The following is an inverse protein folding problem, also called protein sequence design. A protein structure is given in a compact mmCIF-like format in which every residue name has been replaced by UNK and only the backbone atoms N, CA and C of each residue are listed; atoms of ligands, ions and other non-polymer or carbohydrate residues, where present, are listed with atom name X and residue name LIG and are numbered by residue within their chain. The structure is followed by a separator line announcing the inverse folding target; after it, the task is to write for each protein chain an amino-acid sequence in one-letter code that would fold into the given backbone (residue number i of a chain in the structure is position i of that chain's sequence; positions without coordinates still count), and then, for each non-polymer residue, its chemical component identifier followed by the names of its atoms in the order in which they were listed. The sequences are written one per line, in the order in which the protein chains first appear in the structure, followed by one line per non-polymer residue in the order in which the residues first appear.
data_IF_246635115758
#
_entry.id   IF_246635115758
#
_cell.length_a   1.000
_cell.length_b   1.000
_cell.length_c   1.000
_cell.angle_alpha   90.00
_cell.angle_beta   90.00
_cell.angle_gamma   90.00
#
_symmetry.space_group_name_H-M   'P 1'
#
loop_
_entity.id
_entity.type
_entity.pdbx_description
1 polymer ?
#
# COMPACT_ATOMS: atom_id res chain seq x y z
N UNK A 1 12.63 -55.24 -16.36
CA UNK A 1 14.04 -56.13 -16.60
C UNK A 1 14.74 -54.72 -15.84
N UNK A 2 15.46 -55.32 -15.10
CA UNK A 2 16.64 -54.56 -13.94
C UNK A 2 16.32 -53.83 -12.93
N UNK A 3 16.21 -54.63 -11.91
CA UNK A 3 16.74 -55.24 -11.08
C UNK A 3 18.22 -54.92 -10.52
N UNK A 4 17.93 -55.07 -9.08
CA UNK A 4 19.42 -54.88 -8.09
C UNK A 4 20.34 -54.03 -8.07
N UNK A 5 21.27 -54.20 -7.03
CA UNK A 5 21.15 -54.79 -5.51
C UNK A 5 21.77 -53.69 -4.28
N UNK A 6 21.31 -53.75 -3.40
CA UNK A 6 21.94 -53.84 -1.42
C UNK A 6 23.02 -53.99 -1.99
N UNK A 7 23.84 -52.99 -1.11
CA UNK A 7 25.09 -53.69 -0.55
C UNK A 7 25.21 -53.12 1.06
N UNK A 8 26.57 -53.14 1.96
CA UNK A 8 25.93 -54.06 3.41
C UNK A 8 26.63 -53.43 4.27
N UNK A 9 26.04 -52.83 5.13
CA UNK A 9 27.05 -53.58 7.27
C UNK A 9 28.59 -53.83 6.91
N UNK A 10 29.70 -53.47 7.54
CA UNK A 10 30.60 -53.50 8.54
C UNK A 10 30.82 -53.65 9.67
N UNK A 11 30.34 -54.61 10.53
CA UNK A 11 30.73 -54.83 12.35
C UNK A 11 32.22 -54.77 12.39
N UNK A 12 32.63 -54.48 14.07
CA UNK A 12 33.37 -54.72 14.73
C UNK A 12 34.75 -53.90 14.23
N UNK A 13 35.46 -53.37 15.53
CA UNK A 13 36.59 -53.82 16.22
C UNK A 13 36.39 -53.73 17.97
N UNK A 14 36.07 -54.49 18.71
CA UNK A 14 36.10 -54.64 20.03
C UNK A 14 37.82 -54.65 20.36
N UNK A 15 38.28 -53.53 21.05
CA UNK A 15 39.67 -53.74 22.38
C UNK A 15 39.30 -52.82 22.73
N UNK A 16 38.74 -53.12 24.33
CA UNK A 16 39.41 -54.10 25.22
C UNK A 16 40.90 -53.49 25.53
N UNK A 17 41.08 -52.64 26.10
CA UNK A 17 41.93 -52.74 27.46
C UNK A 17 42.04 -50.90 28.31
N UNK A 18 42.83 -51.15 29.86
CA UNK A 18 41.95 -51.04 30.98
C UNK A 18 42.45 -49.57 31.47
N UNK A 19 41.36 -49.11 32.29
CA UNK A 19 42.00 -48.63 33.93
C UNK A 19 43.27 -47.93 33.86
N UNK A 20 42.97 -46.64 34.07
CA UNK A 20 43.44 -45.42 35.17
C UNK A 20 42.62 -44.96 35.90
N UNK A 21 42.60 -44.86 37.07
CA UNK A 21 42.42 -44.68 38.25
C UNK A 21 42.96 -42.94 37.79
N UNK A 22 42.22 -42.10 39.01
CA UNK A 22 42.87 -40.92 39.05
C UNK A 22 43.00 -39.73 38.38
N UNK A 23 41.78 -38.68 38.81
CA UNK A 23 42.08 -37.29 39.22
C UNK A 23 40.46 -37.17 39.22
N UNK A 24 39.01 -37.22 39.55
CA UNK A 24 38.47 -36.08 40.16
C UNK A 24 39.31 -34.94 40.98
N UNK A 25 39.68 -34.36 40.41
CA UNK A 25 40.33 -32.86 40.95
C UNK A 25 39.13 -32.21 40.74
N UNK A 26 38.07 -31.84 41.66
CA UNK A 26 37.54 -31.31 42.30
C UNK A 26 38.12 -29.97 42.22
N UNK A 27 37.71 -29.46 40.99
CA UNK A 27 39.04 -28.07 41.37
C UNK A 27 39.13 -27.24 39.78
N UNK A 28 37.76 -26.83 39.48
CA UNK A 28 37.70 -25.81 38.71
C UNK A 28 36.01 -25.08 38.60
N UNK A 29 35.83 -24.97 39.54
CA UNK A 29 34.08 -24.21 39.56
C UNK A 29 34.50 -23.06 40.93
N UNK A 30 35.34 -22.36 40.84
CA UNK A 30 35.45 -20.47 41.17
C UNK A 30 36.63 -20.17 39.93
N UNK A 31 35.82 -19.20 39.53
CA UNK A 31 34.94 -18.39 39.22
C UNK A 31 33.95 -17.81 38.64
N UNK A 32 33.20 -18.26 39.16
CA UNK A 32 31.49 -17.40 37.72
C UNK A 32 31.67 -15.88 38.22
N UNK A 33 32.81 -14.97 37.01
CA UNK A 33 33.33 -13.72 37.69
C UNK A 33 31.68 -13.29 37.54
N UNK A 34 31.66 -12.60 38.42
CA UNK A 34 30.31 -11.96 38.73
C UNK A 34 30.52 -10.15 38.01
N UNK A 35 29.86 -10.44 36.35
CA UNK A 35 30.27 -9.70 35.31
C UNK A 35 29.13 -10.05 34.69
N UNK A 36 27.76 -10.42 35.12
CA UNK A 36 26.81 -10.46 34.05
C UNK A 36 25.70 -9.53 34.43
N UNK A 37 25.83 -8.94 35.72
CA UNK A 37 24.90 -7.46 35.36
C UNK A 37 24.92 -6.84 34.15
N UNK A 38 26.33 -6.28 33.52
CA UNK A 38 26.06 -5.22 32.57
C UNK A 38 25.62 -5.98 31.21
N UNK A 39 25.95 -7.14 31.06
CA UNK A 39 25.43 -7.88 30.05
C UNK A 39 24.17 -7.98 29.96
N UNK A 40 23.21 -8.08 30.96
CA UNK A 40 22.09 -8.36 31.05
C UNK A 40 21.34 -6.98 30.58
N UNK A 41 21.65 -6.01 31.08
CA UNK A 41 21.51 -4.29 31.24
C UNK A 41 21.55 -3.87 29.67
N UNK A 42 22.96 -4.32 28.90
CA UNK A 42 23.15 -4.04 27.60
C UNK A 42 22.23 -4.87 26.44
N UNK A 43 21.29 -5.77 27.18
CA UNK A 43 20.81 -6.65 26.02
C UNK A 43 19.13 -6.27 26.32
N UNK A 44 18.97 -5.63 27.46
CA UNK A 44 17.92 -4.59 28.27
C UNK A 44 17.90 -3.42 27.30
N UNK A 45 18.62 -2.72 27.13
CA UNK A 45 19.11 -1.60 26.54
C UNK A 45 18.97 -1.55 24.79
N UNK A 46 19.20 -2.57 24.82
CA UNK A 46 19.04 -3.23 23.13
C UNK A 46 17.55 -3.69 22.41
N UNK A 47 17.29 -4.01 23.38
CA UNK A 47 15.77 -4.80 23.11
C UNK A 47 14.74 -3.26 23.36
N UNK A 48 15.06 -2.55 24.15
CA UNK A 48 14.20 -1.40 24.60
C UNK A 48 14.37 -0.65 23.42
N UNK A 49 15.29 -0.23 23.22
CA UNK A 49 16.09 0.76 21.81
C UNK A 49 15.46 0.20 20.91
N UNK A 50 15.85 -0.58 20.18
CA UNK A 50 15.21 -1.76 18.82
C UNK A 50 13.49 -1.89 19.07
N UNK A 51 13.05 -1.83 20.22
CA UNK A 51 11.33 -1.65 20.30
C UNK A 51 10.67 -0.31 19.68
N UNK A 52 11.61 0.34 20.08
CA UNK A 52 11.30 2.27 20.30
C UNK A 52 11.34 2.42 18.72
N UNK A 53 12.35 1.79 18.54
CA UNK A 53 12.54 2.54 16.50
C UNK A 53 11.91 2.00 15.59
N UNK A 54 11.18 0.74 15.98
CA UNK A 54 10.50 -0.11 14.93
C UNK A 54 8.87 0.10 15.72
N UNK A 55 8.48 0.68 16.60
CA UNK A 55 7.31 1.16 16.90
C UNK A 55 7.14 2.74 16.20
N UNK A 56 7.74 3.22 16.06
CA UNK A 56 8.49 4.69 15.32
C UNK A 56 8.06 4.80 13.97
N UNK A 57 9.03 3.73 13.64
CA UNK A 57 9.04 3.34 12.42
C UNK A 57 7.26 2.86 11.81
N UNK A 58 6.40 2.10 12.37
CA UNK A 58 5.28 1.91 12.46
C UNK A 58 4.60 3.17 11.84
N UNK A 59 4.59 3.84 13.45
CA UNK A 59 3.91 4.93 13.18
C UNK A 59 3.97 5.73 11.66
N UNK A 60 5.29 6.20 11.34
CA UNK A 60 5.59 6.49 10.02
C UNK A 60 5.21 6.08 9.02
N UNK A 61 4.83 4.70 8.88
CA UNK A 61 4.49 4.07 7.81
C UNK A 61 3.32 4.11 7.61
N UNK A 62 2.14 4.37 9.00
CA UNK A 62 0.61 4.51 9.02
C UNK A 62 0.22 5.67 8.65
N UNK A 63 1.20 6.99 8.86
CA UNK A 63 0.75 7.78 8.37
C UNK A 63 1.12 8.53 6.94
N UNK A 64 1.80 8.07 6.46
CA UNK A 64 2.25 7.98 5.15
C UNK A 64 0.88 7.32 4.46
N UNK A 65 1.03 6.10 4.26
CA UNK A 65 -0.26 5.10 3.79
C UNK A 65 -1.65 5.90 4.42
N UNK A 66 -2.09 7.25 5.01
CA UNK A 66 -3.07 7.99 5.08
C UNK A 66 -3.19 9.12 4.06
N UNK A 67 -1.98 9.66 4.34
CA UNK A 67 -1.67 10.79 3.30
C UNK A 67 -1.84 10.33 1.49
N UNK A 68 -1.43 9.09 1.54
CA UNK A 68 -1.29 8.61 0.07
C UNK A 68 -3.16 8.29 -0.32
N UNK A 69 -3.43 7.07 0.81
CA UNK A 69 -4.91 7.21 0.56
C UNK A 69 -5.42 8.40 0.35
N UNK A 70 -5.67 9.35 1.15
CA UNK A 70 -6.31 10.52 0.73
C UNK A 70 -5.84 11.37 -0.30
N UNK A 71 -4.12 11.50 -1.11
CA UNK A 71 -4.23 12.41 -2.19
C UNK A 71 -5.05 11.51 -3.71
N UNK A 72 -5.34 9.72 -3.25
CA UNK A 72 -5.65 9.24 -4.53
C UNK A 72 -6.95 9.36 -4.56
N UNK A 73 -7.63 9.81 -3.01
CA UNK A 73 -8.95 10.00 -3.29
C UNK A 73 -9.60 11.60 -3.47
N UNK A 74 -8.62 12.06 -3.38
CA UNK A 74 -8.78 13.73 -4.27
C UNK A 74 -8.82 13.86 -5.56
N UNK A 75 -7.48 12.84 -6.23
CA UNK A 75 -7.12 12.57 -7.57
C UNK A 75 -8.21 11.74 -8.06
N UNK A 76 -8.70 10.87 -7.44
CA UNK A 76 -10.28 10.16 -8.04
C UNK A 76 -11.36 11.10 -7.88
N UNK A 77 -11.87 11.85 -7.09
CA UNK A 77 -12.24 12.75 -7.25
C UNK A 77 -12.41 14.03 -8.37
N UNK A 78 -10.98 14.29 -8.50
CA UNK A 78 -11.03 15.37 -9.69
C UNK A 78 -10.93 14.64 -10.93
N UNK A 79 -10.62 13.55 -11.39
CA UNK A 79 -10.47 13.04 -12.44
C UNK A 79 -11.64 12.95 -13.42
N UNK A 80 -13.12 12.52 -12.43
CA UNK A 80 -14.54 12.58 -12.90
C UNK A 80 -14.86 14.16 -13.68
N UNK A 81 -14.72 15.23 -12.78
CA UNK A 81 -15.27 16.69 -13.32
C UNK A 81 -14.55 17.01 -14.82
N UNK A 82 -12.80 16.87 -14.36
CA UNK A 82 -11.85 17.10 -15.30
C UNK A 82 -12.46 16.43 -16.55
N UNK A 83 -12.29 15.10 -16.90
CA UNK A 83 -12.45 14.67 -18.16
C UNK A 83 -14.31 15.32 -18.59
N UNK A 84 -15.41 15.00 -17.98
CA UNK A 84 -16.57 15.61 -18.76
C UNK A 84 -16.27 16.99 -18.82
N UNK A 85 -15.55 18.34 -18.30
CA UNK A 85 -15.10 18.78 -18.63
C UNK A 85 -14.32 19.07 -19.86
N UNK A 86 -12.98 18.31 -19.88
CA UNK A 86 -12.66 17.92 -21.71
C UNK A 86 -13.82 17.87 -22.58
N UNK A 87 -14.59 16.88 -22.10
CA UNK A 87 -15.63 16.55 -23.04
C UNK A 87 -16.72 17.46 -24.13
N UNK A 88 -16.93 18.28 -22.28
CA UNK A 88 -17.69 19.67 -22.51
C UNK A 88 -17.16 20.91 -23.81
N UNK A 89 -15.55 20.98 -23.59
CA UNK A 89 -15.27 21.86 -23.95
C UNK A 89 -14.94 21.09 -25.91
N UNK A 90 -14.67 19.72 -26.12
CA UNK A 90 -14.63 19.20 -27.20
C UNK A 90 -15.93 19.79 -27.46
N UNK A 91 -16.85 19.56 -27.71
CA UNK A 91 -18.04 19.66 -27.58
C UNK A 91 -18.78 21.42 -28.17
N UNK A 92 -18.13 22.19 -27.78
CA UNK A 92 -18.08 23.85 -27.80
C UNK A 92 -17.43 23.82 -29.48
N UNK A 93 -16.08 23.39 -29.24
CA UNK A 93 -15.71 23.27 -30.17
C UNK A 93 -16.34 23.23 -32.31
N UNK A 94 -17.41 21.95 -31.92
CA UNK A 94 -18.46 21.48 -32.69
C UNK A 94 -19.38 23.05 -33.00
N UNK A 95 -20.13 23.54 -32.54
CA UNK A 95 -20.74 24.80 -32.43
C UNK A 95 -21.36 25.48 -31.13
N UNK A 96 -21.89 26.17 -31.28
CA UNK A 96 -21.91 26.93 -29.65
C UNK A 96 -23.62 26.62 -29.76
N UNK A 97 -23.28 26.10 -28.14
CA UNK A 97 -24.82 25.98 -27.15
C UNK A 97 -25.71 26.76 -27.45
N UNK A 98 -26.73 26.37 -27.02
CA UNK A 98 -27.88 27.52 -26.78
C UNK A 98 -27.36 28.25 -25.33
N UNK A 99 -27.96 29.44 -25.19
CA UNK A 99 -26.95 30.52 -23.99
C UNK A 99 -27.99 29.86 -22.68
N UNK A 100 -27.00 29.60 -21.73
CA UNK A 100 -27.79 28.91 -20.62
C UNK A 100 -28.12 27.52 -20.17
N UNK A 101 -28.20 26.75 -20.56
CA UNK A 101 -28.71 25.55 -20.66
C UNK A 101 -27.49 24.47 -20.31
N UNK A 102 -28.19 24.01 -18.30
CA UNK A 102 -27.99 22.88 -18.50
C UNK A 102 -27.83 21.38 -19.04
N UNK A 103 -26.89 20.65 -19.28
CA UNK A 103 -27.22 19.41 -19.93
C UNK A 103 -26.61 18.53 -18.84
N UNK A 104 -27.23 17.14 -19.06
CA UNK A 104 -26.48 15.94 -18.48
C UNK A 104 -25.95 15.30 -18.77
N UNK A 105 -24.66 14.53 -17.96
CA UNK A 105 -23.73 13.98 -19.04
C UNK A 105 -23.38 12.61 -18.01
N UNK A 106 -23.75 11.46 -18.26
CA UNK A 106 -22.88 10.42 -17.64
C UNK A 106 -21.66 10.06 -17.75
N UNK A 107 -20.81 9.46 -16.90
CA UNK A 107 -19.81 9.33 -16.74
C UNK A 107 -19.12 7.96 -16.01
N UNK A 108 -18.47 7.49 -16.40
CA UNK A 108 -18.11 6.05 -15.36
C UNK A 108 -16.51 6.43 -14.84
N UNK A 109 -16.21 6.65 -13.97
CA UNK A 109 -14.53 7.13 -13.16
C UNK A 109 -14.24 5.50 -12.37
N UNK A 110 -13.19 4.84 -12.64
CA UNK A 110 -12.81 3.58 -11.39
C UNK A 110 -13.75 2.89 -11.36
N UNK A 111 -14.84 2.68 -12.65
CA UNK A 111 -15.89 1.73 -12.10
C UNK A 111 -17.35 2.09 -11.80
N UNK A 112 -17.17 3.88 -11.26
CA UNK A 112 -18.02 3.54 -10.82
C UNK A 112 -19.01 5.03 -11.50
N UNK A 113 -20.49 4.62 -11.79
CA UNK A 113 -20.94 5.68 -13.28
C UNK A 113 -21.52 6.38 -12.04
N UNK A 114 -21.18 8.26 -12.72
CA UNK A 114 -21.65 9.13 -11.45
C UNK A 114 -22.37 10.25 -12.94
N UNK A 115 -23.35 10.50 -12.44
CA UNK A 115 -24.32 11.53 -13.33
C UNK A 115 -23.27 13.16 -13.14
N UNK A 116 -23.27 14.22 -14.07
CA UNK A 116 -22.66 15.22 -14.16
C UNK A 116 -23.92 16.62 -14.44
N UNK A 117 -23.33 17.80 -14.44
CA UNK A 117 -24.41 18.99 -14.80
C UNK A 117 -23.28 19.36 -15.34
N UNK A 118 -23.44 19.47 -16.80
CA UNK A 118 -22.85 20.65 -17.37
C UNK A 118 -23.16 21.97 -17.60
N UNK A 119 -22.70 23.05 -17.19
CA UNK A 119 -23.90 24.11 -17.70
C UNK A 119 -22.43 25.19 -18.68
N UNK A 120 -23.46 25.87 -19.72
CA UNK A 120 -22.63 26.84 -20.54
C UNK A 120 -23.05 28.12 -20.76
N UNK A 121 -22.04 29.03 -20.00
CA UNK A 121 -22.12 30.26 -19.85
C UNK A 121 -21.77 31.43 -20.61
N UNK A 122 -22.41 31.95 -21.36
CA UNK A 122 -21.50 33.19 -22.34
C UNK A 122 -21.52 34.54 -21.29
N UNK A 123 -20.18 35.38 -21.89
CA UNK A 123 -20.49 36.75 -21.31
C UNK A 123 -19.31 37.55 -22.36
N UNK A 124 -20.48 38.06 -22.93
CA UNK A 124 -19.00 39.10 -24.12
C UNK A 124 -18.87 37.73 -25.42
N UNK A 125 -17.74 37.84 -25.52
CA UNK A 125 -16.91 36.53 -26.63
C UNK A 125 -15.98 35.68 -25.71
N UNK A 126 -16.66 35.21 -24.52
CA UNK A 126 -16.28 34.44 -23.53
C UNK A 126 -17.15 33.12 -23.00
N UNK A 127 -16.81 31.78 -23.71
CA UNK A 127 -17.37 30.85 -22.94
C UNK A 127 -16.72 30.29 -21.77
N UNK A 128 -17.97 30.14 -20.27
CA UNK A 128 -17.50 29.60 -19.50
C UNK A 128 -17.74 28.24 -19.33
N UNK A 129 -17.45 26.64 -19.33
CA UNK A 129 -18.30 26.01 -19.29
C UNK A 129 -17.85 25.16 -17.45
N UNK A 130 -18.71 24.81 -16.95
CA UNK A 130 -18.57 24.09 -15.61
C UNK A 130 -19.11 22.56 -15.66
N UNK A 131 -18.75 22.10 -15.05
CA UNK A 131 -19.04 20.60 -15.03
C UNK A 131 -18.84 20.17 -13.65
N UNK A 132 -20.06 19.35 -13.10
CA UNK A 132 -20.14 19.67 -11.63
C UNK A 132 -20.78 17.89 -11.03
N UNK A 133 -20.46 17.17 -10.64
CA UNK A 133 -21.26 15.86 -10.33
C UNK A 133 -22.43 16.31 -9.60
N UNK A 134 -23.66 15.96 -9.90
CA UNK A 134 -25.13 16.78 -9.93
C UNK A 134 -26.00 14.99 -9.86
N UNK A 135 -26.54 14.60 -8.76
CA UNK A 135 -27.35 13.15 -8.67
C UNK A 135 -28.59 13.40 -9.40
N UNK A 136 -28.97 14.85 -9.52
CA UNK A 136 -30.43 15.47 -9.95
C UNK A 136 -30.66 16.18 -10.71
N UNK A 137 -29.29 16.07 -11.91
CA UNK A 137 -28.95 16.10 -13.31
C UNK A 137 -30.01 15.42 -14.19
N UNK A 138 -30.51 14.33 -13.52
CA UNK A 138 -31.51 13.49 -14.82
C UNK A 138 -32.40 14.38 -15.22
N UNK A 139 -33.20 15.45 -14.66
CA UNK A 139 -33.95 15.98 -15.44
C UNK A 139 -33.72 16.98 -16.25
N UNK A 140 -32.31 16.89 -16.44
CA UNK A 140 -31.46 17.81 -17.68
C UNK A 140 -31.99 17.25 -19.19
N UNK A 141 -31.65 17.94 -20.49
CA UNK A 141 -31.47 17.34 -21.54
C UNK A 141 -29.86 16.79 -21.91
N UNK A 142 -30.00 15.88 -22.19
CA UNK A 142 -28.55 14.87 -22.13
C UNK A 142 -27.76 15.81 -23.30
N UNK A 143 -26.24 15.76 -23.05
CA UNK A 143 -25.44 16.57 -23.52
C UNK A 143 -25.41 15.89 -25.11
N UNK A 144 -25.58 16.58 -25.97
CA UNK A 144 -25.40 16.44 -27.90
C UNK A 144 -24.11 16.04 -28.24
N UNK A 145 -23.91 15.02 -28.91
CA UNK A 145 -22.48 14.43 -29.47
C UNK A 145 -22.34 15.77 -30.52
N UNK A 146 -22.64 16.67 -30.53
CA UNK A 146 -21.92 17.92 -31.14
C UNK A 146 -23.08 19.13 -31.12
N UNK A 147 -22.65 20.39 -31.48
CA UNK A 147 -23.88 21.67 -31.03
C UNK A 147 -23.83 22.52 -32.59
#
# INVERSE_FOLDING_TARGET
MNDKPRSPKRPRTLADRPSNRMNQRFGNRRAAKRRRGYALLLVMVIILTSTAFAAVHQRHLSAALRLEQARIASEDYNAGPVSVLAIACDRLESGDPPPSTNYRYSHTVNGNTQLYRISYTVSGTQWTVVAEPDATAGSYPLLPASF
#
